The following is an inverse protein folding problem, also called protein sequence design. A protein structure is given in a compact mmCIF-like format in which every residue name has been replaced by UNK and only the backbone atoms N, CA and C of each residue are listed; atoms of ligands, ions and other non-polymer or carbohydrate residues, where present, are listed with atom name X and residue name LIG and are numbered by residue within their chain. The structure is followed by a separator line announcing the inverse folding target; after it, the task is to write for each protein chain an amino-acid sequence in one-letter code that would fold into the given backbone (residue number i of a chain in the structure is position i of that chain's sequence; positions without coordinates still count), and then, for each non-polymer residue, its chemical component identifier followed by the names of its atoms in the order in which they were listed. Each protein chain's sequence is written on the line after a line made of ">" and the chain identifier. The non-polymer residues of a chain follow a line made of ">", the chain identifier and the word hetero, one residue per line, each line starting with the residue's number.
data_IF_116780253647
#
_entry.id   IF_116780253647
#
_cell.length_a   1.000
_cell.length_b   1.000
_cell.length_c   1.000
_cell.angle_alpha   90.00
_cell.angle_beta   90.00
_cell.angle_gamma   90.00
#
_symmetry.space_group_name_H-M   'P 1'
#
loop_
_entity.id
_entity.type
_entity.pdbx_description
1 polymer ?
#
# COMPACT_ATOMS: atom_id res chain seq x y z
N UNK A 1 19.23 -58.93 -2.52
CA UNK A 1 18.36 -58.44 -2.45
C UNK A 1 17.27 -57.76 -2.23
N UNK A 2 16.97 -57.93 -1.13
CA UNK A 2 16.05 -57.49 -0.21
C UNK A 2 16.41 -55.42 -0.15
N UNK A 3 17.95 -55.17 0.34
CA UNK A 3 18.03 -54.05 0.66
C UNK A 3 18.28 -53.23 -0.84
N UNK A 4 18.84 -53.51 -2.12
CA UNK A 4 18.53 -53.22 -3.29
C UNK A 4 17.11 -52.92 -3.56
N UNK A 5 16.29 -53.79 -3.48
CA UNK A 5 15.00 -53.39 -3.74
C UNK A 5 14.20 -51.73 -2.49
N UNK A 6 14.55 -51.88 -1.58
CA UNK A 6 14.25 -50.92 -0.64
C UNK A 6 15.03 -49.72 -1.54
N UNK A 7 16.41 -49.63 -1.64
CA UNK A 7 16.71 -48.05 -2.06
C UNK A 7 15.56 -47.72 -3.09
N UNK A 8 15.76 -48.64 -3.97
CA UNK A 8 14.91 -48.51 -5.36
C UNK A 8 13.49 -47.76 -5.29
N UNK A 9 12.84 -48.62 -4.23
CA UNK A 9 11.84 -47.99 -3.61
C UNK A 9 12.10 -46.67 -3.01
N UNK A 10 12.82 -46.63 -1.91
CA UNK A 10 12.91 -45.26 -1.24
C UNK A 10 13.73 -44.12 -2.81
N UNK A 11 13.97 -44.46 -3.73
CA UNK A 11 14.65 -43.42 -4.70
C UNK A 11 13.46 -43.19 -5.54
N UNK A 12 12.77 -43.86 -5.90
CA UNK A 12 11.31 -43.60 -6.75
C UNK A 12 10.29 -42.94 -5.52
N UNK A 13 9.91 -43.31 -4.17
CA UNK A 13 9.31 -42.36 -3.48
C UNK A 13 9.54 -40.67 -3.23
N UNK A 14 11.26 -40.69 -3.43
CA UNK A 14 11.36 -38.96 -3.02
C UNK A 14 11.51 -38.90 -4.72
N UNK A 15 11.69 -39.02 -5.31
CA UNK A 15 11.37 -38.47 -7.12
C UNK A 15 10.23 -38.01 -7.28
N UNK A 16 9.25 -39.26 -6.81
CA UNK A 16 7.55 -38.90 -6.79
C UNK A 16 7.04 -37.35 -5.99
N UNK A 17 8.06 -37.21 -4.65
CA UNK A 17 7.53 -36.93 -3.94
C UNK A 17 8.60 -34.66 -4.31
N UNK A 18 9.51 -35.27 -4.79
CA UNK A 18 9.58 -33.82 -5.24
C UNK A 18 8.86 -33.13 -6.49
N UNK A 19 9.44 -34.17 -7.37
CA UNK A 19 7.81 -33.64 -8.80
C UNK A 19 6.55 -32.96 -8.06
N UNK A 20 5.85 -33.32 -6.99
CA UNK A 20 4.47 -33.00 -6.74
C UNK A 20 4.65 -31.94 -5.91
N UNK A 21 5.82 -31.58 -4.81
CA UNK A 21 6.35 -30.53 -4.29
C UNK A 21 6.37 -29.41 -5.04
N UNK A 22 7.16 -29.46 -6.64
CA UNK A 22 6.81 -28.88 -7.18
C UNK A 22 5.94 -27.66 -7.71
N UNK A 23 5.05 -28.61 -8.61
CA UNK A 23 3.83 -28.44 -9.04
C UNK A 23 3.21 -27.90 -8.51
N UNK A 24 2.73 -28.37 -6.98
CA UNK A 24 1.70 -27.70 -5.77
C UNK A 24 2.66 -26.53 -5.65
N UNK A 25 3.86 -25.78 -5.41
CA UNK A 25 4.61 -25.22 -5.31
C UNK A 25 4.09 -23.99 -6.45
N UNK A 26 3.52 -24.42 -7.41
CA UNK A 26 4.25 -23.67 -8.69
C UNK A 26 2.83 -23.08 -8.89
N UNK A 27 1.42 -24.43 -8.43
CA UNK A 27 0.19 -23.62 -8.62
C UNK A 27 -0.48 -23.04 -7.70
N UNK A 28 0.35 -22.85 -6.73
CA UNK A 28 0.00 -21.92 -5.06
C UNK A 28 0.83 -20.53 -5.62
N UNK A 29 1.67 -20.39 -6.10
CA UNK A 29 2.35 -19.32 -6.84
C UNK A 29 1.18 -18.51 -7.90
N UNK A 30 0.78 -19.25 -9.18
CA UNK A 30 0.21 -18.48 -9.64
C UNK A 30 -1.52 -17.91 -8.86
N UNK A 31 -2.03 -18.89 -7.98
CA UNK A 31 -3.32 -18.78 -7.34
C UNK A 31 -2.95 -17.07 -6.82
N UNK A 32 -1.97 -16.93 -5.91
CA UNK A 32 -1.57 -16.11 -5.27
C UNK A 32 -1.25 -14.30 -5.65
N UNK A 33 -0.76 -14.99 -7.13
CA UNK A 33 -0.67 -13.57 -8.32
C UNK A 33 -1.70 -13.51 -8.47
N UNK A 34 -2.63 -14.43 -9.33
CA UNK A 34 -4.30 -14.28 -9.62
C UNK A 34 -4.93 -13.31 -8.77
N UNK A 35 -5.29 -13.86 -7.44
CA UNK A 35 -5.78 -12.65 -6.66
C UNK A 35 -5.46 -11.74 -6.11
N UNK A 36 -3.83 -11.82 -6.19
CA UNK A 36 -3.22 -10.07 -6.05
C UNK A 36 -3.47 -9.11 -7.52
N UNK A 37 -3.68 -9.80 -8.53
CA UNK A 37 -4.27 -9.17 -10.18
C UNK A 37 -5.98 -8.41 -10.25
N UNK A 38 -5.83 -9.54 -9.58
CA UNK A 38 -8.10 -9.50 -9.25
C UNK A 38 -8.04 -8.10 -8.44
N UNK A 39 -7.02 -8.07 -7.29
CA UNK A 39 -7.53 -7.08 -6.35
C UNK A 39 -7.21 -5.86 -6.75
N UNK A 40 -5.72 -5.61 -7.42
CA UNK A 40 -5.49 -4.96 -8.19
C UNK A 40 -6.26 -4.14 -9.46
N UNK A 41 -6.97 -4.88 -10.32
CA UNK A 41 -8.17 -4.51 -11.15
C UNK A 41 -9.44 -4.45 -10.38
N UNK A 42 -9.93 -4.37 -8.82
CA UNK A 42 -10.65 -4.37 -8.36
C UNK A 42 -10.48 -2.86 -7.72
N UNK A 43 -9.48 -2.70 -6.93
CA UNK A 43 -8.64 -0.94 -5.96
C UNK A 43 -8.50 -0.30 -7.36
N UNK A 44 -8.14 -0.80 -9.01
CA UNK A 44 -8.05 0.53 -10.09
C UNK A 44 -9.63 0.64 -10.26
N UNK A 45 -10.70 0.23 -10.56
CA UNK A 45 -11.71 0.23 -10.81
C UNK A 45 -12.47 1.32 -9.60
N UNK A 46 -12.31 1.13 -8.55
CA UNK A 46 -12.77 2.11 -7.15
C UNK A 46 -12.44 3.21 -7.15
N UNK A 47 -11.05 2.85 -7.78
CA UNK A 47 -9.88 4.41 -8.06
C UNK A 47 -10.37 4.90 -8.79
N UNK A 48 -10.94 4.56 -10.12
CA UNK A 48 -11.53 5.25 -11.31
C UNK A 48 -13.06 5.81 -11.28
N UNK A 49 -13.55 4.98 -10.56
CA UNK A 49 -15.19 5.28 -10.37
C UNK A 49 -15.00 6.70 -9.61
N UNK A 50 -14.33 7.07 -8.30
CA UNK A 50 -14.04 7.89 -7.12
C UNK A 50 -13.66 9.07 -8.08
N UNK A 51 -12.53 9.05 -9.03
CA UNK A 51 -12.47 9.57 -9.68
C UNK A 51 -13.09 10.46 -10.79
N UNK A 52 -13.99 9.75 -11.29
CA UNK A 52 -15.54 10.36 -12.21
C UNK A 52 -16.31 10.91 -11.53
N UNK A 53 -16.32 10.69 -10.58
CA UNK A 53 -17.38 11.09 -9.76
C UNK A 53 -17.13 12.79 -8.60
N UNK A 54 -16.03 12.85 -8.07
CA UNK A 54 -15.03 14.32 -8.95
C UNK A 54 -14.85 14.75 -9.61
N UNK A 55 -15.03 14.19 -10.91
CA UNK A 55 -14.82 14.93 -12.01
C UNK A 55 -16.28 15.65 -12.01
N UNK A 56 -17.22 14.88 -12.55
CA UNK A 56 -18.25 15.38 -12.17
C UNK A 56 -18.72 16.68 -11.26
N UNK A 57 -18.29 16.18 -10.31
CA UNK A 57 -18.40 17.61 -9.05
C UNK A 57 -17.89 18.62 -9.48
N UNK A 58 -16.71 18.52 -9.78
CA UNK A 58 -15.94 19.51 -10.20
C UNK A 58 -16.36 20.27 -11.36
N UNK A 59 -16.95 19.61 -12.26
CA UNK A 59 -17.68 19.92 -14.10
C UNK A 59 -18.96 20.94 -13.71
N UNK A 60 -19.45 20.49 -12.60
CA UNK A 60 -20.57 21.49 -11.52
C UNK A 60 -20.19 23.28 -11.99
N UNK A 61 -21.44 23.85 -12.09
CA UNK A 61 -21.27 25.61 -12.40
C UNK A 61 -20.60 26.11 -11.22
N UNK A 62 -21.29 25.41 -9.49
CA UNK A 62 -21.09 26.24 -8.66
C UNK A 62 -19.70 25.65 -8.28
N UNK A 63 -19.03 24.46 -8.88
CA UNK A 63 -17.18 24.45 -8.41
C UNK A 63 -16.65 25.15 -9.06
N UNK A 64 -17.31 24.93 -10.74
CA UNK A 64 -16.42 26.59 -11.32
C UNK A 64 -16.30 28.01 -11.20
N UNK A 65 -17.61 28.12 -10.74
CA UNK A 65 -17.68 29.73 -10.04
C UNK A 65 -16.94 29.72 -8.96
N UNK A 66 -16.99 28.56 -7.88
CA UNK A 66 -15.81 28.82 -6.42
C UNK A 66 -14.95 28.70 -7.14
N UNK A 67 -14.13 28.06 -7.97
CA UNK A 67 -12.55 27.91 -8.74
C UNK A 67 -12.21 29.43 -9.16
N UNK A 68 -13.35 29.98 -10.21
CA UNK A 68 -12.87 31.21 -10.88
C UNK A 68 -12.90 32.41 -9.97
N UNK A 69 -13.68 32.44 -8.87
CA UNK A 69 -13.76 32.94 -7.46
C UNK A 69 -12.42 33.40 -7.13
N UNK A 70 -12.06 31.92 -6.17
CA UNK A 70 -10.55 31.44 -5.66
C UNK A 70 -9.56 31.88 -6.47
N UNK A 71 -9.65 31.95 -8.03
CA UNK A 71 -8.34 32.28 -9.01
C UNK A 71 -8.54 33.84 -8.56
N UNK A 72 -9.65 34.50 -8.95
CA UNK A 72 -9.96 35.69 -9.00
C UNK A 72 -9.37 36.79 -7.73
N UNK A 73 -8.92 35.82 -6.61
CA UNK A 73 -8.67 36.31 -5.39
C UNK A 73 -10.24 37.26 -4.54
N UNK A 74 -11.50 36.73 -4.88
CA UNK A 74 -12.93 37.24 -4.23
C UNK A 74 -13.36 36.24 -3.42
N UNK A 75 -14.01 36.29 -2.73
CA UNK A 75 -14.97 35.50 -1.34
C UNK A 75 -16.32 35.77 -1.53
N UNK A 76 -16.91 35.19 -1.17
CA UNK A 76 -18.16 35.41 -0.88
C UNK A 76 -18.53 34.99 0.50
N UNK A 77 -19.63 36.02 0.95
CA UNK A 77 -19.99 36.41 2.28
C UNK A 77 -20.22 34.88 3.25
N UNK A 78 -19.42 34.61 3.67
CA UNK A 78 -19.29 33.61 4.64
C UNK A 78 -18.36 32.44 4.38
N UNK A 79 -18.02 32.06 3.69
CA UNK A 79 -16.51 31.61 3.47
C UNK A 79 -15.47 32.09 3.95
N UNK A 80 -14.91 31.46 4.79
CA UNK A 80 -13.62 31.45 5.74
C UNK A 80 -12.12 31.28 5.66
N UNK A 81 -11.60 31.68 5.02
CA UNK A 81 -10.29 31.73 4.53
C UNK A 81 -8.87 31.50 5.27
N UNK A 82 -8.93 29.73 5.71
CA UNK A 82 -7.63 29.62 6.48
C UNK A 82 -6.57 29.87 5.91
N UNK A 83 -6.18 30.87 6.39
CA UNK A 83 -4.53 30.96 6.23
C UNK A 83 -3.36 30.78 7.39
N UNK A 84 -3.28 29.76 7.49
CA UNK A 84 -2.60 29.02 8.21
C UNK A 84 -1.01 29.74 8.48
N UNK A 85 -0.99 30.58 8.89
CA UNK A 85 0.66 31.23 9.44
C UNK A 85 1.27 29.65 9.90
N UNK A 86 2.27 29.39 8.82
CA UNK A 86 3.36 28.47 9.67
C UNK A 86 4.32 29.23 10.30
N UNK A 87 4.03 30.30 11.33
CA UNK A 87 4.73 30.96 11.69
C UNK A 87 5.58 30.05 13.04
N UNK A 88 6.84 30.08 13.15
CA UNK A 88 7.52 29.54 14.03
C UNK A 88 7.73 27.95 14.35
N UNK A 89 8.20 27.24 13.40
CA UNK A 89 8.98 26.37 13.92
C UNK A 89 10.00 27.12 15.07
N UNK A 90 9.71 27.04 15.88
CA UNK A 90 10.71 26.83 16.86
C UNK A 90 11.60 25.66 16.94
N UNK A 91 12.99 26.47 16.90
CA UNK A 91 14.18 25.74 16.86
C UNK A 91 14.06 25.45 18.26
N UNK A 92 13.38 24.06 18.50
CA UNK A 92 13.56 23.42 19.95
C UNK A 92 14.86 22.73 19.53
N UNK A 93 16.17 23.35 19.96
CA UNK A 93 17.30 22.48 19.81
C UNK A 93 16.79 21.16 21.24
N UNK A 94 15.83 20.30 20.50
CA UNK A 94 16.21 18.87 20.64
C UNK A 94 17.28 18.09 20.47
N UNK A 95 18.41 18.01 20.60
CA UNK A 95 19.33 17.43 20.68
C UNK A 95 19.25 15.98 20.11
N UNK A 96 19.26 15.69 18.87
CA UNK A 96 18.81 14.54 18.17
C UNK A 96 19.71 13.05 19.69
N UNK A 97 18.18 12.77 20.23
CA UNK A 97 19.24 11.60 20.59
C UNK A 97 19.27 10.47 19.40
N UNK A 98 20.67 10.06 19.60
CA UNK A 98 21.65 9.48 18.54
C UNK A 98 20.54 7.70 19.30
N UNK A 99 20.81 6.87 17.97
CA UNK A 99 20.28 5.72 17.82
C UNK A 99 20.49 5.01 18.82
N UNK A 100 21.30 4.69 19.21
CA UNK A 100 22.02 3.72 20.17
C UNK A 100 21.31 4.47 21.96
N UNK A 101 20.63 5.21 22.05
CA UNK A 101 20.29 6.09 23.84
C UNK A 101 18.61 5.53 23.26
N UNK A 102 18.47 5.34 22.37
CA UNK A 102 17.03 5.00 22.14
C UNK A 102 16.65 3.30 22.27
N UNK A 103 17.56 2.82 22.04
CA UNK A 103 17.84 1.22 22.08
C UNK A 103 17.92 1.05 23.82
N UNK A 104 18.72 1.59 24.13
CA UNK A 104 18.99 1.68 26.26
C UNK A 104 17.90 2.10 26.82
N UNK A 105 16.71 3.13 26.30
CA UNK A 105 15.71 3.37 27.01
C UNK A 105 14.31 2.08 27.10
N UNK A 106 14.37 1.19 25.84
CA UNK A 106 13.65 0.05 25.74
C UNK A 106 13.82 -1.01 25.71
N UNK A 107 15.25 -1.02 26.74
CA UNK A 107 16.04 -1.84 27.68
C UNK A 107 15.71 -2.02 28.94
N UNK A 108 15.56 -0.85 29.63
CA UNK A 108 16.43 -0.34 30.94
C UNK A 108 15.38 0.10 31.50
N UNK A 109 14.05 0.23 31.60
CA UNK A 109 12.15 0.80 31.81
C UNK A 109 11.42 -0.53 31.85
#
# INVERSE_FOLDING_TARGET
>A
MRLIIQLLIILLLSTVTLALSKDVYTQFKKFREISNIENKVQKSAEENKELEEKLEESKSEFSLEKEARSKLGYQKRGEVLYVVDLGGADKETTKKKENWQKWLDLFLH
#
